data_IF_146789764119
#
_entry.id   IF_146789764119
#
_cell.length_a   1.000
_cell.length_b   1.000
_cell.length_c   1.000
_cell.angle_alpha   90.00
_cell.angle_beta   90.00
_cell.angle_gamma   90.00
#
_symmetry.space_group_name_H-M   'P 1'
#
loop_
_entity.id
_entity.type
_entity.pdbx_description
1 polymer ?
#
# COMPACT_ATOMS: atom_id res chain seq x y z
N UNK A 1 -11.88 0.14 25.93
CA UNK A 1 -10.68 0.71 24.76
C UNK A 1 -11.56 0.07 23.34
N UNK A 2 -11.56 1.55 22.23
CA UNK A 2 -12.52 0.90 20.96
C UNK A 2 -11.38 0.01 20.52
N UNK A 3 -11.52 -0.97 19.97
CA UNK A 3 -11.36 -1.34 18.71
C UNK A 3 -10.76 -0.31 17.58
N UNK A 4 -9.60 -0.54 16.37
CA UNK A 4 -9.72 0.35 15.09
C UNK A 4 -10.81 -0.09 14.28
N UNK A 5 -11.33 0.69 12.97
CA UNK A 5 -12.11 0.39 12.37
C UNK A 5 -11.50 -1.25 11.36
N UNK A 6 -12.03 -1.96 11.00
CA UNK A 6 -11.64 -3.09 9.99
C UNK A 6 -10.99 -2.62 8.85
N UNK A 7 -9.84 -3.17 8.58
CA UNK A 7 -9.28 -2.59 7.26
C UNK A 7 -9.73 -3.42 5.95
N UNK A 8 -10.96 -2.47 5.20
CA UNK A 8 -11.28 -3.45 3.79
C UNK A 8 -10.64 -2.99 2.75
N UNK A 9 -10.41 -4.31 2.21
CA UNK A 9 -9.77 -4.46 1.35
C UNK A 9 -10.08 -3.61 -0.04
N UNK A 10 -9.02 -2.84 -0.64
CA UNK A 10 -9.24 -1.90 -1.79
C UNK A 10 -8.11 -1.60 -3.03
N UNK A 11 -8.43 -2.25 -3.92
CA UNK A 11 -7.63 -1.97 -5.53
C UNK A 11 -6.52 -0.69 -5.21
N UNK A 12 -5.29 -0.37 -5.46
CA UNK A 12 -4.71 0.62 -5.74
C UNK A 12 -5.70 1.58 -6.50
N UNK A 13 -5.92 1.11 -7.58
CA UNK A 13 -6.89 2.25 -8.20
C UNK A 13 -7.74 3.43 -7.67
N UNK A 14 -8.59 2.12 -6.95
CA UNK A 14 -9.82 3.18 -5.73
C UNK A 14 -9.26 3.64 -4.77
N UNK A 15 -8.27 3.56 -4.38
CA UNK A 15 -7.32 4.83 -3.23
C UNK A 15 -6.77 5.92 -4.30
N UNK A 16 -6.48 5.76 -5.47
CA UNK A 16 -6.29 6.72 -6.19
C UNK A 16 -6.77 7.75 -6.85
N UNK A 17 -7.87 7.32 -6.81
CA UNK A 17 -9.52 7.85 -7.62
C UNK A 17 -10.48 8.78 -6.63
N UNK A 18 -9.73 8.26 -5.96
CA UNK A 18 -10.50 9.24 -4.40
C UNK A 18 -12.15 8.44 -3.59
N UNK A 19 -12.18 7.14 -4.11
CA UNK A 19 -13.34 6.11 -3.89
C UNK A 19 -13.01 5.77 -2.25
N UNK A 20 -12.00 5.55 -1.89
CA UNK A 20 -11.21 5.94 -0.25
C UNK A 20 -11.30 7.44 0.63
N UNK A 21 -12.13 7.74 1.01
CA UNK A 21 -12.02 8.70 2.20
C UNK A 21 -10.59 8.72 2.83
N UNK A 22 -10.23 10.01 3.24
CA UNK A 22 -9.60 10.47 3.94
C UNK A 22 -9.73 9.61 5.67
N UNK A 23 -8.82 9.29 6.31
CA UNK A 23 -9.18 8.58 7.51
C UNK A 23 -9.64 7.17 7.69
N UNK A 24 -9.97 6.48 6.74
CA UNK A 24 -10.73 5.00 6.75
C UNK A 24 -9.16 4.45 6.77
N UNK A 25 -9.21 3.29 7.17
CA UNK A 25 -8.59 1.86 7.58
C UNK A 25 -8.93 0.98 5.98
N UNK A 26 -7.76 0.85 5.32
CA UNK A 26 -7.13 0.09 4.13
C UNK A 26 -6.44 -1.13 4.35
N UNK A 27 -6.84 -2.29 3.61
CA UNK A 27 -5.66 -3.13 3.37
C UNK A 27 -5.74 -2.92 1.43
N UNK A 28 -4.18 -2.48 1.01
CA UNK A 28 -4.24 -3.06 -0.35
C UNK A 28 -2.94 -3.81 -0.57
N UNK A 29 -3.08 -3.54 -1.82
CA UNK A 29 -1.32 -4.69 -2.34
C UNK A 29 -0.88 -3.66 -3.22
N UNK A 30 0.75 -4.57 -3.65
CA UNK A 30 1.19 -3.74 -4.58
C UNK A 30 2.89 -4.52 -4.52
N UNK A 31 3.44 -4.36 -5.47
CA UNK A 31 4.66 -4.46 -6.08
C UNK A 31 5.76 -3.21 -5.19
N UNK A 32 6.51 -3.46 -4.45
CA UNK A 32 7.47 -2.71 -3.45
C UNK A 32 7.83 -1.94 -4.83
N UNK A 33 8.36 -1.08 -4.91
CA UNK A 33 9.39 -0.10 -6.19
C UNK A 33 10.21 0.78 -5.60
N UNK A 34 9.87 1.46 -4.61
CA UNK A 34 10.99 1.61 -3.30
C UNK A 34 10.57 2.10 -2.39
N UNK A 35 11.38 2.05 -1.52
CA UNK A 35 11.62 1.74 0.06
C UNK A 35 12.95 3.03 0.18
N UNK A 36 12.23 4.12 0.98
CA UNK A 36 13.38 5.41 1.56
C UNK A 36 13.42 5.25 3.15
N UNK A 37 14.20 4.77 3.44
CA UNK A 37 14.57 4.77 5.22
C UNK A 37 14.55 5.83 5.73
N UNK A 38 15.06 6.89 5.61
CA UNK A 38 15.16 8.26 6.42
C UNK A 38 13.97 8.68 6.26
N UNK A 39 12.89 8.77 5.22
CA UNK A 39 11.72 9.09 5.41
C UNK A 39 10.82 8.30 6.07
N UNK A 40 10.85 6.75 6.11
CA UNK A 40 10.31 5.89 6.93
C UNK A 40 8.88 5.78 5.19
N UNK A 41 9.50 5.87 4.17
CA UNK A 41 8.78 5.33 3.61
C UNK A 41 9.00 4.77 1.91
N UNK A 42 7.85 3.73 1.80
CA UNK A 42 7.17 3.08 0.62
C UNK A 42 7.10 3.36 -0.44
N UNK A 43 7.03 3.00 -1.59
CA UNK A 43 5.62 3.10 -2.30
C UNK A 43 5.68 1.84 -3.36
N UNK A 44 4.49 1.73 -3.11
CA UNK A 44 4.37 0.35 -3.78
C UNK A 44 3.41 0.62 -5.27
N UNK A 45 3.19 -0.01 -6.12
CA UNK A 45 2.53 -0.06 -7.54
C UNK A 45 1.96 -1.40 -7.98
N UNK A 46 1.59 -0.99 -9.21
CA UNK A 46 -0.18 -2.41 -9.04
C UNK A 46 -0.09 -1.78 -10.54
N UNK A 47 -0.34 -2.79 -11.43
CA UNK A 47 -1.23 -2.12 -13.07
C UNK A 47 -2.54 -2.76 -13.12
N UNK A 48 -3.07 -1.49 -13.78
CA UNK A 48 -4.53 -1.65 -13.97
C UNK A 48 -4.90 -1.36 -15.44
N UNK A 49 -5.50 -2.26 -16.50
CA UNK A 49 -5.18 -1.56 -18.10
C UNK A 49 -3.92 -1.49 -18.21
N UNK A 50 -3.61 -0.33 -19.17
CA UNK A 50 -2.27 -0.05 -19.55
C UNK A 50 -1.71 0.83 -18.88
N UNK A 51 -2.00 1.23 -17.37
CA UNK A 51 -1.74 2.65 -16.26
C UNK A 51 -1.12 1.85 -15.16
N UNK A 52 0.32 2.27 -15.08
CA UNK A 52 0.73 1.68 -13.14
C UNK A 52 0.08 3.15 -12.13
N UNK A 53 -0.98 2.52 -11.53
CA UNK A 53 -1.22 3.15 -9.95
C UNK A 53 0.04 3.00 -9.02
N UNK A 54 0.44 3.63 -8.19
CA UNK A 54 1.07 4.18 -7.33
C UNK A 54 0.34 4.49 -6.00
N UNK A 55 0.95 3.74 -4.45
CA UNK A 55 0.75 4.43 -3.15
C UNK A 55 1.65 4.96 -2.39
N UNK A 56 1.72 5.36 -2.13
CA UNK A 56 2.76 5.72 -1.14
C UNK A 56 2.56 5.28 0.59
N UNK A 57 3.11 4.97 1.23
CA UNK A 57 3.43 4.01 2.76
C UNK A 57 3.94 4.63 3.09
N UNK A 58 3.60 5.06 4.55
CA UNK A 58 4.29 5.69 5.59
C UNK A 58 4.34 4.43 6.55
N UNK A 59 5.69 3.57 6.60
CA UNK A 59 6.76 2.76 7.31
C UNK A 59 6.81 2.82 8.86
N UNK A 60 7.14 3.71 9.24
CA UNK A 60 7.10 4.07 10.57
C UNK A 60 6.77 2.87 11.83
N UNK A 61 5.80 2.27 11.64
CA UNK A 61 5.44 1.58 12.59
C UNK A 61 5.93 0.21 11.98
N UNK A 62 6.35 0.01 11.29
CA UNK A 62 6.33 -1.34 10.88
C UNK A 62 8.08 -1.81 10.17
N UNK A 63 8.65 -0.61 10.79
CA UNK A 63 10.12 -0.59 10.56
C UNK A 63 10.57 -1.21 12.18
N UNK A 64 11.85 -2.06 11.92
CA UNK A 64 12.55 -2.86 10.65
C UNK A 64 11.44 -3.45 10.17
N UNK A 65 12.17 -3.72 8.57
CA UNK A 65 11.33 -4.93 7.90
C UNK A 65 12.57 -5.14 7.07
N UNK A 66 12.36 -5.92 6.27
CA UNK A 66 13.68 -6.05 4.87
C UNK A 66 12.73 -6.01 3.56
N UNK A 67 13.03 -4.90 3.23
CA UNK A 67 12.63 -4.56 2.13
C UNK A 67 13.03 -5.15 0.41
N UNK A 68 11.81 -6.28 0.10
CA UNK A 68 12.45 -6.92 -1.33
C UNK A 68 11.85 -6.37 -2.12
N UNK A 69 12.56 -5.55 -3.20
CA UNK A 69 12.18 -4.35 -4.19
C UNK A 69 11.85 -5.30 -5.28
N UNK A 70 10.78 -5.38 -6.53
CA UNK A 70 10.46 -5.27 -7.50
C UNK A 70 9.51 -7.50 -7.30
N UNK A 71 9.54 -7.49 -6.11
CA UNK A 71 8.51 -8.72 -5.86
C UNK A 71 7.36 -8.29 -5.70
N UNK A 72 6.37 -8.70 -6.63
CA UNK A 72 4.61 -8.43 -6.54
C UNK A 72 4.05 -9.89 -5.26
N UNK A 73 3.50 -9.21 -4.46
CA UNK A 73 2.87 -9.95 -3.56
C UNK A 73 2.04 -11.26 -4.03
N UNK A 74 2.22 -12.97 -4.02
CA UNK A 74 1.57 -13.89 -5.20
C UNK A 74 0.32 -13.99 -3.90
N UNK A 75 -0.63 -12.74 -3.38
CA UNK A 75 -1.85 -13.25 -2.67
C UNK A 75 -2.35 -14.06 -3.35
N UNK A 76 -2.37 -15.23 -3.95
CA UNK A 76 -3.64 -16.00 -4.33
C UNK A 76 -4.76 -16.22 -3.12
N UNK A 77 -6.08 -15.15 -3.62
CA UNK A 77 -7.19 -15.79 -3.19
C UNK A 77 -8.13 -15.76 -4.83
#
# INVERSE_FOLDING_TARGET
>A
VMLPAPAVFHFPWEVNSGEVQEGESVRVFGRLVCYQPEESRATLSAQHASKEHRVAVHTLFVEPFNPIIGQTDVSKH
#
